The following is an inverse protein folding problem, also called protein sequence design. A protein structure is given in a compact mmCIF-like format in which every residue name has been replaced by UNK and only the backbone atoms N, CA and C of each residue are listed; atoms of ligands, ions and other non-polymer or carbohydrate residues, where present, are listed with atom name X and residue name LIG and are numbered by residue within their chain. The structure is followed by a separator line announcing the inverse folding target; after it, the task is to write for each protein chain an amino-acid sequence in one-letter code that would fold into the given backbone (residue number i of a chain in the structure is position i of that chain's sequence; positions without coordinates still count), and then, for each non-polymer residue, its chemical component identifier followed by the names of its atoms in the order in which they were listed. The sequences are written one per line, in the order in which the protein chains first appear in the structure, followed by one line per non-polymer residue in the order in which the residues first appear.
data_IF_161939052837
#
_entry.id   IF_161939052837
#
_cell.length_a   1.000
_cell.length_b   1.000
_cell.length_c   1.000
_cell.angle_alpha   90.00
_cell.angle_beta   90.00
_cell.angle_gamma   90.00
#
_symmetry.space_group_name_H-M   'P 1'
#
loop_
_entity.id
_entity.type
_entity.pdbx_description
1 polymer ?
#
# COMPACT_ATOMS: atom_id res chain seq x y z
N UNK A 1 11.81 14.77 -4.68
CA UNK A 1 11.09 14.43 -4.40
C UNK A 1 10.45 14.96 -3.28
N UNK A 2 9.35 15.12 -2.44
CA UNK A 2 8.67 15.65 -1.82
C UNK A 2 8.45 14.95 -0.05
N UNK A 3 9.21 15.10 0.89
CA UNK A 3 8.68 13.75 2.39
C UNK A 3 8.44 15.14 3.43
N UNK A 4 7.94 14.78 4.25
CA UNK A 4 7.43 15.16 5.72
C UNK A 4 7.47 14.37 7.08
N UNK A 5 8.61 14.51 8.05
CA UNK A 5 8.78 13.69 9.06
C UNK A 5 8.52 14.55 10.38
N UNK A 6 7.87 13.39 10.81
CA UNK A 6 7.32 13.89 12.19
C UNK A 6 8.26 12.88 12.89
N UNK A 7 8.54 13.84 14.24
CA UNK A 7 9.46 13.02 15.47
C UNK A 7 8.25 12.38 16.21
N UNK A 8 8.75 11.04 16.86
CA UNK A 8 8.03 9.81 17.79
C UNK A 8 7.88 11.20 18.85
N UNK A 9 6.47 11.29 19.25
CA UNK A 9 5.78 12.04 20.36
C UNK A 9 5.60 10.79 21.56
N UNK A 10 6.36 9.96 21.67
CA UNK A 10 6.29 9.25 23.02
C UNK A 10 6.61 9.60 24.04
N UNK A 11 5.72 9.65 25.12
CA UNK A 11 5.91 9.61 26.72
C UNK A 11 6.82 9.04 27.92
N UNK A 12 7.27 7.56 26.70
CA UNK A 12 8.59 6.87 27.41
C UNK A 12 9.68 6.63 27.35
N UNK A 13 9.62 7.37 25.78
CA UNK A 13 11.33 7.54 25.17
C UNK A 13 11.45 8.69 24.53
N UNK A 14 12.51 9.36 23.97
CA UNK A 14 13.20 9.82 23.05
C UNK A 14 13.13 9.91 21.65
N UNK A 15 12.68 10.73 21.11
CA UNK A 15 12.76 10.10 19.58
C UNK A 15 14.17 9.45 18.90
N UNK A 16 15.26 10.07 19.61
CA UNK A 16 16.66 9.01 19.29
C UNK A 16 16.68 7.87 19.93
N UNK A 17 15.83 7.33 20.38
CA UNK A 17 15.50 5.70 21.06
C UNK A 17 14.52 5.31 20.62
N UNK A 18 13.77 5.65 19.71
CA UNK A 18 12.71 4.84 19.17
C UNK A 18 13.04 5.19 17.89
N UNK A 19 12.27 3.67 17.06
CA UNK A 19 12.63 3.62 15.66
C UNK A 19 12.02 4.57 14.69
N UNK A 20 12.40 4.80 13.28
CA UNK A 20 11.81 5.55 12.33
C UNK A 20 11.38 4.46 11.36
N UNK A 21 10.04 4.93 10.96
CA UNK A 21 9.14 4.14 9.98
C UNK A 21 9.14 5.43 8.93
N UNK A 22 9.55 4.89 7.82
CA UNK A 22 9.08 5.12 6.14
C UNK A 22 7.68 4.73 5.96
N UNK A 23 6.40 5.34 5.44
CA UNK A 23 5.60 5.03 5.25
C UNK A 23 5.56 5.48 3.35
N UNK A 24 4.95 4.19 3.13
CA UNK A 24 4.68 4.71 1.53
C UNK A 24 3.22 4.01 0.62
N UNK A 25 2.29 4.86 0.61
CA UNK A 25 0.80 5.44 -0.16
C UNK A 25 0.99 4.42 -1.61
N UNK A 26 0.24 3.45 -1.75
CA UNK A 26 -0.23 3.26 -3.08
C UNK A 26 -0.40 3.89 -4.22
N UNK A 27 -1.61 3.16 -4.99
CA UNK A 27 -1.64 3.98 -6.30
C UNK A 27 -1.33 2.80 -7.39
N UNK A 28 -0.46 3.13 -7.91
CA UNK A 28 0.35 4.39 -8.19
C UNK A 28 0.11 5.77 -8.08
N UNK A 29 0.92 6.17 -7.31
CA UNK A 29 0.59 8.07 -7.31
C UNK A 29 -0.77 8.24 -6.11
N UNK A 30 -0.81 7.97 -5.21
CA UNK A 30 -1.83 8.32 -3.81
C UNK A 30 -0.41 8.60 -2.65
N UNK A 31 -0.52 9.60 -2.48
CA UNK A 31 0.06 10.87 -1.20
C UNK A 31 0.37 9.76 0.00
N UNK A 32 1.53 9.87 0.33
CA UNK A 32 1.82 9.31 1.60
C UNK A 32 1.52 10.20 3.20
N UNK A 33 2.03 11.64 1.88
CA UNK A 33 2.16 13.06 2.89
C UNK A 33 0.94 13.38 3.19
N UNK A 34 0.05 13.05 2.29
CA UNK A 34 -1.48 13.58 2.19
C UNK A 34 -2.47 12.42 3.32
N UNK A 35 -2.67 11.48 2.12
CA UNK A 35 -3.50 10.52 2.55
C UNK A 35 -3.10 9.54 4.12
N UNK A 36 -1.82 9.38 3.56
CA UNK A 36 -1.16 8.30 4.89
C UNK A 36 -1.36 9.14 5.73
N UNK A 37 -0.76 10.56 6.03
CA UNK A 37 -0.50 11.29 6.78
C UNK A 37 -1.97 11.82 7.35
N UNK A 38 -3.15 12.49 6.97
CA UNK A 38 -4.01 12.85 7.68
C UNK A 38 -5.08 12.12 7.48
N UNK A 39 -5.14 10.65 7.03
CA UNK A 39 -6.31 9.69 6.38
C UNK A 39 -5.87 8.61 7.87
N UNK A 40 -4.95 8.21 7.66
CA UNK A 40 -3.80 6.82 7.84
C UNK A 40 -3.59 6.95 9.84
N UNK A 41 -1.95 7.18 9.76
CA UNK A 41 -1.17 7.38 10.82
C UNK A 41 -0.39 8.23 10.91
N UNK A 42 -0.87 9.72 10.87
CA UNK A 42 0.27 11.14 10.79
C UNK A 42 -0.83 11.49 12.05
N UNK A 43 -0.32 12.14 13.17
CA UNK A 43 -0.90 12.79 14.31
C UNK A 43 -2.07 13.48 14.36
N UNK A 44 -2.29 14.09 12.95
CA UNK A 44 -3.79 14.81 13.06
C UNK A 44 -4.48 14.19 12.22
N UNK A 45 -5.83 14.34 11.88
CA UNK A 45 -7.01 13.88 10.91
C UNK A 45 -6.58 15.18 9.92
N UNK A 46 -8.09 14.86 9.18
CA UNK A 46 -8.04 16.02 7.94
C UNK A 46 -8.92 17.23 8.53
N UNK A 47 -9.27 16.97 9.50
CA UNK A 47 -9.88 18.11 10.35
C UNK A 47 -8.77 18.92 11.76
N UNK A 48 -8.22 18.27 11.23
CA UNK A 48 -6.85 19.32 12.16
C UNK A 48 -6.59 19.03 13.32
N UNK A 49 -7.57 17.54 13.72
CA UNK A 49 -7.54 17.39 15.47
C UNK A 49 -7.01 16.35 15.52
N UNK A 50 -6.41 15.66 16.90
CA UNK A 50 -5.50 15.25 17.26
C UNK A 50 -5.86 13.13 16.93
N UNK A 51 -4.74 12.61 16.36
CA UNK A 51 -5.41 11.07 16.22
C UNK A 51 -4.71 10.63 17.14
N UNK A 52 -5.59 9.45 17.35
CA UNK A 52 -5.77 9.01 19.77
C UNK A 52 -4.25 7.62 18.82
N UNK A 53 -5.30 7.22 17.76
CA UNK A 53 -3.93 5.97 16.85
C UNK A 53 -2.84 6.55 16.35
N UNK A 54 -1.81 7.33 16.36
CA UNK A 54 -1.03 7.92 15.88
C UNK A 54 0.16 6.97 15.75
N UNK A 55 0.70 7.00 14.83
CA UNK A 55 1.94 5.88 14.93
C UNK A 55 3.27 6.90 15.61
N UNK A 56 3.39 8.48 15.45
CA UNK A 56 4.28 9.04 16.21
C UNK A 56 4.14 8.54 17.53
N UNK A 57 3.31 7.94 18.46
CA UNK A 57 3.42 7.46 19.37
C UNK A 57 4.67 6.27 19.93
N UNK A 58 4.83 5.69 18.80
CA UNK A 58 5.83 4.44 18.96
C UNK A 58 7.26 4.81 17.89
N UNK A 59 7.43 5.50 16.88
CA UNK A 59 8.11 5.64 16.32
C UNK A 59 7.99 7.17 15.55
N UNK A 60 9.23 7.24 15.29
CA UNK A 60 9.36 9.04 14.18
C UNK A 60 8.57 8.41 13.19
N UNK A 61 8.05 9.22 12.05
CA UNK A 61 7.04 8.79 10.63
C UNK A 61 7.40 10.07 9.86
N UNK A 62 8.25 9.05 8.75
CA UNK A 62 8.95 9.81 7.44
C UNK A 62 7.46 9.29 6.41
N UNK A 63 6.99 10.18 5.74
CA UNK A 63 5.90 10.24 4.84
C UNK A 63 6.73 10.21 3.20
N UNK A 64 6.94 9.97 2.44
CA UNK A 64 7.53 9.97 1.23
C UNK A 64 6.15 9.78 0.26
N UNK A 65 6.17 11.54 -0.62
CA UNK A 65 5.35 11.66 -1.55
C UNK A 65 5.89 11.09 -2.90
N UNK A 66 5.64 9.47 -3.01
CA UNK A 66 6.64 8.55 -4.46
C UNK A 66 5.94 7.65 -4.84
N UNK A 67 5.69 7.38 -6.05
CA UNK A 67 7.23 7.83 -7.20
C UNK A 67 7.26 9.49 -7.25
N UNK A 68 7.91 10.06 -8.20
CA UNK A 68 7.58 11.58 -8.79
C UNK A 68 6.64 11.53 -9.49
N UNK A 69 5.97 12.43 -9.35
CA UNK A 69 4.66 13.38 -9.66
C UNK A 69 3.65 13.28 -8.82
N UNK A 70 4.10 12.20 -7.29
CA UNK A 70 2.89 11.51 -6.56
C UNK A 70 2.72 13.23 -5.33
N UNK A 71 1.51 13.50 -4.93
CA UNK A 71 1.37 14.40 -3.91
C UNK A 71 1.89 15.83 -4.35
N UNK A 72 2.67 16.06 -3.51
CA UNK A 72 3.90 17.55 -3.79
C UNK A 72 5.00 16.97 -4.53
N UNK A 73 5.66 15.70 -4.78
CA UNK A 73 6.39 15.32 -5.09
C UNK A 73 5.95 15.73 -6.75
N UNK A 74 6.98 16.38 -7.85
CA UNK A 74 6.58 16.78 -8.98
C UNK A 74 7.81 17.18 -10.17
N UNK A 75 7.42 16.79 -11.21
CA UNK A 75 8.48 16.57 -12.16
C UNK A 75 8.12 17.73 -13.49
N UNK A 76 8.81 18.52 -14.22
CA UNK A 76 8.55 19.15 -15.27
C UNK A 76 9.36 18.40 -16.81
N UNK A 77 9.37 17.23 -16.70
CA UNK A 77 10.00 16.54 -17.59
C UNK A 77 9.32 15.10 -17.54
N UNK A 78 8.54 14.47 -18.98
CA UNK A 78 8.19 13.96 -19.22
C UNK A 78 8.63 12.42 -18.79
N UNK A 79 9.77 12.71 -19.47
CA UNK A 79 11.00 11.59 -19.29
C UNK A 79 11.72 11.14 -17.54
N UNK A 80 10.80 12.05 -16.75
CA UNK A 80 11.50 11.74 -15.48
C UNK A 80 10.41 10.67 -14.73
N UNK A 81 9.17 10.52 -15.60
CA UNK A 81 8.41 9.55 -14.63
C UNK A 81 8.85 8.45 -14.42
N UNK A 82 8.96 7.41 -13.40
CA UNK A 82 9.32 6.02 -13.41
C UNK A 82 8.41 5.10 -14.16
N UNK A 83 8.79 3.94 -14.47
CA UNK A 83 7.92 3.07 -15.60
C UNK A 83 7.76 1.98 -14.89
N UNK A 84 8.76 1.66 -14.01
CA UNK A 84 8.82 0.67 -12.96
C UNK A 84 9.11 0.67 -11.71
N UNK A 85 9.07 -0.07 -10.74
CA UNK A 85 9.45 -0.64 -9.61
C UNK A 85 11.17 -0.47 -9.41
N UNK A 86 11.37 -0.60 -10.33
CA UNK A 86 13.21 -0.83 -9.82
C UNK A 86 14.02 0.58 -9.93
N UNK A 87 13.34 1.64 -11.26
CA UNK A 87 13.08 3.03 -11.24
C UNK A 87 13.11 3.84 -10.00
N UNK A 88 12.02 3.45 -9.47
CA UNK A 88 11.54 3.56 -8.09
C UNK A 88 12.48 3.58 -7.22
N UNK A 89 13.07 2.30 -7.22
CA UNK A 89 13.85 2.06 -5.92
C UNK A 89 15.03 3.01 -6.12
N UNK A 90 15.40 2.93 -7.38
CA UNK A 90 17.02 3.90 -7.69
C UNK A 90 16.82 5.00 -6.78
N UNK A 91 15.39 5.82 -7.87
CA UNK A 91 15.33 7.34 -7.20
C UNK A 91 15.56 7.23 -5.71
N UNK A 92 14.41 6.35 -5.25
CA UNK A 92 14.23 6.39 -3.50
C UNK A 92 15.66 6.44 -2.74
N UNK A 93 16.57 5.39 -3.17
CA UNK A 93 18.23 5.29 -2.59
C UNK A 93 18.48 6.74 -2.53
N UNK A 94 18.83 7.44 -3.71
CA UNK A 94 19.11 8.65 -3.59
C UNK A 94 18.79 9.60 -2.17
N UNK A 95 17.05 9.58 -2.42
CA UNK A 95 16.67 10.35 -1.32
C UNK A 95 17.18 9.94 -0.35
N UNK A 96 16.80 8.28 0.37
CA UNK A 96 17.36 7.73 1.41
C UNK A 96 18.72 8.29 1.85
N UNK A 97 19.90 7.81 1.10
CA UNK A 97 21.04 8.43 1.02
C UNK A 97 21.21 9.86 1.44
N UNK A 98 20.68 11.27 0.94
CA UNK A 98 20.78 12.58 1.52
C UNK A 98 20.18 12.10 2.61
N UNK A 99 18.74 11.77 3.23
CA UNK A 99 18.24 12.11 4.41
C UNK A 99 19.05 11.77 5.52
N UNK A 100 19.79 10.39 5.65
CA UNK A 100 20.26 9.86 6.36
C UNK A 100 21.87 10.52 6.33
N UNK A 101 22.12 11.37 5.36
CA UNK A 101 23.17 12.19 5.70
C UNK A 101 22.67 13.79 6.30
N UNK A 102 21.52 14.24 6.03
CA UNK A 102 21.35 15.23 6.68
C UNK A 102 20.04 15.40 8.00
N UNK A 103 20.35 14.08 8.26
CA UNK A 103 19.26 13.61 9.38
C UNK A 103 20.00 12.28 9.77
N UNK A 104 21.84 12.59 10.17
CA UNK A 104 22.50 11.74 10.99
C UNK A 104 22.05 11.15 12.16
N UNK A 105 21.13 11.70 12.63
CA UNK A 105 20.82 10.99 14.16
C UNK A 105 19.84 10.00 13.88
N UNK A 106 19.26 9.34 12.86
CA UNK A 106 18.45 8.24 12.59
C UNK A 106 19.62 7.30 12.07
N UNK A 107 20.40 7.61 11.96
CA UNK A 107 21.69 6.56 11.41
C UNK A 107 21.91 5.44 12.30
N UNK A 108 21.66 5.58 13.29
CA UNK A 108 21.79 4.74 14.30
C UNK A 108 20.24 3.17 15.29
N UNK A 109 18.98 4.25 15.02
CA UNK A 109 17.58 4.05 15.06
C UNK A 109 17.42 3.07 14.48
N UNK A 110 17.09 1.69 14.81
CA UNK A 110 16.40 0.68 14.14
C UNK A 110 15.17 1.58 12.78
N UNK A 111 15.08 1.40 11.53
CA UNK A 111 14.51 1.73 10.39
C UNK A 111 14.00 1.13 9.61
N UNK A 112 12.40 1.21 9.52
CA UNK A 112 11.32 0.39 8.95
C UNK A 112 10.46 0.85 7.52
N UNK A 113 10.50 0.17 6.82
CA UNK A 113 9.69 0.46 5.81
C UNK A 113 8.22 -0.03 5.74
N UNK A 114 7.05 0.75 5.63
CA UNK A 114 5.84 0.36 6.01
C UNK A 114 5.31 0.75 4.59
N UNK A 115 4.31 0.39 4.41
CA UNK A 115 3.61 0.52 3.02
C UNK A 115 2.11 0.21 2.91
N UNK A 116 1.42 0.29 1.94
CA UNK A 116 -0.21 0.00 1.68
C UNK A 116 -0.11 -0.01 0.08
N UNK A 117 -0.82 -1.27 -0.68
CA UNK A 117 -1.28 -1.60 -1.86
C UNK A 117 0.21 -1.34 -2.50
N UNK A 118 -0.18 -0.67 -3.83
CA UNK A 118 0.75 -0.99 -4.56
C UNK A 118 2.09 0.05 -4.13
N UNK A 119 1.84 0.36 -3.57
CA UNK A 119 3.35 0.34 -1.93
C UNK A 119 4.03 -0.26 -1.50
N UNK A 120 3.43 -1.51 -1.54
CA UNK A 120 4.18 -2.80 -1.03
C UNK A 120 4.99 -2.92 -1.99
N UNK A 121 4.42 -3.41 -3.28
CA UNK A 121 5.97 -3.25 -4.32
C UNK A 121 6.69 -2.57 -4.81
N UNK A 122 6.62 -1.50 -4.04
CA UNK A 122 7.82 0.04 -4.33
C UNK A 122 8.69 -0.46 -2.76
N UNK A 123 7.80 -0.60 -1.83
CA UNK A 123 8.82 -1.06 -0.67
C UNK A 123 9.57 -2.32 -0.56
N UNK A 124 9.22 -3.43 -1.11
CA UNK A 124 9.69 -4.41 -1.52
C UNK A 124 10.81 -4.04 -2.60
N UNK A 125 10.73 -3.39 -3.21
CA UNK A 125 12.31 -3.27 -4.45
C UNK A 125 13.25 -2.44 -3.72
N UNK A 126 12.62 -1.09 -2.66
CA UNK A 126 13.57 -0.33 -1.91
C UNK A 126 14.59 -1.06 -1.23
N UNK A 127 13.48 -1.89 -0.15
CA UNK A 127 14.18 -2.57 0.78
C UNK A 127 15.01 -3.57 0.11
N UNK A 128 15.35 -4.36 -1.09
CA UNK A 128 16.38 -5.17 -1.54
C UNK A 128 17.74 -4.07 -2.03
N UNK A 129 16.90 -2.85 -2.75
CA UNK A 129 18.16 -2.14 -3.50
C UNK A 129 18.97 -1.62 -1.96
N UNK A 130 18.12 -0.98 -1.04
CA UNK A 130 18.76 -0.28 0.44
C UNK A 130 19.36 -1.58 0.94
N UNK A 131 19.22 -2.61 1.13
CA UNK A 131 20.22 -3.91 1.56
C UNK A 131 21.42 -3.72 0.85
N UNK A 132 21.39 -3.86 -0.57
CA UNK A 132 22.53 -3.72 -1.09
C UNK A 132 23.56 -2.99 -0.82
N UNK A 133 22.82 -1.64 -0.84
CA UNK A 133 23.59 -0.58 -0.42
C UNK A 133 23.93 -0.25 0.63
N UNK A 134 23.38 -0.88 1.63
CA UNK A 134 24.09 -0.73 2.96
C UNK A 134 25.62 -1.77 3.06
N UNK A 135 24.85 -3.18 2.50
CA UNK A 135 26.19 -3.98 2.20
C UNK A 135 27.54 -3.18 1.67
N UNK A 136 27.41 -2.98 0.78
CA UNK A 136 28.15 -1.61 -0.08
C UNK A 136 28.47 -0.34 0.34
N UNK A 137 28.38 -0.43 1.53
CA UNK A 137 28.59 1.03 2.39
C UNK A 137 28.26 2.27 1.61
N UNK A 138 27.33 2.43 0.48
CA UNK A 138 26.86 3.68 0.16
C UNK A 138 25.76 4.60 0.87
N UNK A 139 24.96 3.29 1.67
CA UNK A 139 24.01 4.08 2.61
C UNK A 139 24.35 3.85 4.09
N UNK A 140 24.04 4.98 4.47
CA UNK A 140 24.25 3.95 6.51
C UNK A 140 23.22 4.86 7.27
N UNK A 141 22.42 3.49 7.38
CA UNK A 141 21.54 3.30 8.18
C UNK A 141 21.19 1.83 8.99
N UNK A 142 20.43 1.70 9.92
CA UNK A 142 20.24 0.27 10.45
C UNK A 142 18.72 -0.21 9.97
N UNK A 143 18.74 -0.55 8.87
CA UNK A 143 17.63 -1.12 8.51
C UNK A 143 17.38 -2.22 9.39
N UNK A 144 16.17 -2.35 10.10
CA UNK A 144 16.01 -3.10 10.56
C UNK A 144 14.51 -4.37 10.10
N UNK A 145 13.70 -3.46 8.89
CA UNK A 145 13.02 -4.77 8.25
C UNK A 145 11.16 -3.72 7.25
N UNK A 146 10.97 -4.73 6.60
CA UNK A 146 9.82 -4.18 5.59
C UNK A 146 8.51 -4.77 6.42
N UNK A 147 7.16 -4.10 5.95
CA UNK A 147 6.04 -4.53 6.03
C UNK A 147 5.16 -3.76 5.30
N UNK A 148 4.49 -5.31 4.48
CA UNK A 148 4.39 -5.14 3.36
C UNK A 148 2.18 -5.40 3.61
N UNK A 149 1.46 -3.99 3.80
CA UNK A 149 0.33 -3.88 4.13
C UNK A 149 -0.65 -3.86 2.85
N UNK A 150 -2.05 -4.62 2.90
CA UNK A 150 -2.88 -4.78 1.53
C UNK A 150 -2.04 -4.71 0.16
N UNK A 151 -0.76 -5.54 -0.03
CA UNK A 151 0.45 -5.17 -1.14
C UNK A 151 0.09 -6.04 -1.80
N UNK A 152 0.14 -5.24 -3.09
CA UNK A 152 0.22 -5.43 -4.23
C UNK A 152 1.16 -6.11 -5.48
N UNK A 153 1.88 -7.62 -4.41
CA UNK A 153 3.22 -8.20 -4.67
C UNK A 153 2.90 -9.45 -5.76
N UNK A 154 1.56 -10.26 -5.44
CA UNK A 154 1.54 -10.99 -6.80
C UNK A 154 -0.55 -10.60 -7.29
N UNK A 155 -0.05 -9.21 -7.82
CA UNK A 155 -1.75 -8.92 -8.76
C UNK A 155 -2.36 -10.09 -9.31
N UNK A 156 -1.95 -11.06 -9.93
CA UNK A 156 -2.87 -12.21 -10.59
C UNK A 156 -3.06 -13.10 -9.08
N UNK A 157 -2.75 -13.26 -8.32
CA UNK A 157 -3.32 -14.00 -7.35
C UNK A 157 -4.79 -13.76 -6.72
N UNK A 158 -4.32 -12.21 -6.46
CA UNK A 158 -5.46 -11.20 -6.05
C UNK A 158 -6.95 -11.18 -6.92
N UNK A 159 -6.43 -10.80 -8.48
CA UNK A 159 -7.83 -10.81 -9.38
C UNK A 159 -7.83 -12.96 -9.36
N UNK A 160 -7.66 -13.42 -9.09
CA UNK A 160 -8.08 -15.01 -9.13
C UNK A 160 -8.97 -15.10 -8.28
N UNK A 161 -8.47 -14.32 -7.00
CA UNK A 161 -9.80 -15.30 -5.72
C UNK A 161 -10.69 -13.95 -5.93
N UNK A 162 -10.40 -12.88 -6.21
CA UNK A 162 -12.12 -12.11 -5.97
C UNK A 162 -13.10 -13.00 -6.24
N UNK A 163 -13.29 -13.59 -7.19
CA UNK A 163 -14.47 -14.43 -7.04
C UNK A 163 -14.74 -15.51 -5.92
N UNK A 164 -13.70 -16.39 -6.15
CA UNK A 164 -13.85 -17.31 -4.79
C UNK A 164 -14.26 -16.48 -3.38
N UNK A 165 -13.43 -15.62 -3.41
CA UNK A 165 -13.64 -14.77 -1.90
C UNK A 165 -15.10 -13.90 -2.07
N UNK A 166 -15.61 -13.45 -2.97
CA UNK A 166 -16.80 -13.37 -3.02
C UNK A 166 -18.42 -13.64 -2.79
N UNK A 167 -17.91 -15.15 -3.22
CA UNK A 167 -18.70 -15.86 -3.19
C UNK A 167 -18.91 -16.73 -1.78
N UNK A 168 -17.78 -16.96 -1.34
CA UNK A 168 -17.55 -17.37 0.12
C UNK A 168 -17.96 -16.36 1.08
N UNK A 169 -18.14 -15.02 0.56
CA UNK A 169 -19.02 -14.09 1.43
C UNK A 169 -20.41 -13.91 1.37
N UNK A 170 -20.77 -15.14 0.43
CA UNK A 170 -22.20 -14.67 -0.13
C UNK A 170 -22.28 -13.29 -0.58
N UNK A 171 -21.41 -12.72 -1.70
CA UNK A 171 -22.15 -11.48 -2.42
C UNK A 171 -21.72 -11.73 -3.52
N UNK A 172 -21.59 -13.05 -4.48
CA UNK A 172 -21.56 -13.43 -5.53
C UNK A 172 -22.62 -15.05 -5.53
N UNK A 173 -23.26 -15.09 -6.34
CA UNK A 173 -24.12 -16.60 -6.67
C UNK A 173 -23.18 -17.55 -7.68
N UNK A 174 -23.46 -18.39 -7.96
CA UNK A 174 -23.06 -19.20 -8.78
C UNK A 174 -22.77 -18.83 -10.43
N UNK A 175 -23.88 -18.18 -10.91
CA UNK A 175 -23.48 -17.02 -12.30
C UNK A 175 -23.17 -16.31 -12.26
N UNK A 176 -22.71 -15.07 -11.28
CA UNK A 176 -21.80 -14.21 -11.26
C UNK A 176 -20.24 -14.62 -10.57
N UNK A 177 -20.14 -15.69 -9.91
CA UNK A 177 -18.61 -16.58 -9.75
C UNK A 177 -18.06 -17.23 -11.50
N UNK A 178 -19.21 -17.50 -11.58
CA UNK A 178 -18.87 -18.37 -13.31
C UNK A 178 -17.98 -16.72 -14.00
N UNK A 179 -18.85 -16.02 -14.29
CA UNK A 179 -18.75 -14.51 -15.00
C UNK A 179 -17.46 -13.43 -14.90
N UNK A 180 -16.75 -13.78 -13.04
CA UNK A 180 -15.99 -13.19 -12.69
C UNK A 180 -14.66 -13.83 -12.89
N UNK A 181 -14.52 -15.34 -12.82
CA UNK A 181 -13.82 -16.22 -13.00
C UNK A 181 -13.44 -16.39 -14.48
N UNK A 182 -14.28 -16.31 -15.00
CA UNK A 182 -14.29 -16.07 -16.79
C UNK A 182 -13.21 -14.61 -17.39
N UNK A 183 -13.90 -14.17 -16.38
CA UNK A 183 -13.13 -12.35 -17.15
C UNK A 183 -11.70 -12.56 -16.20
N UNK A 184 -11.19 -13.23 -14.88
CA UNK A 184 -10.05 -13.08 -14.60
C UNK A 184 -8.87 -13.92 -15.43
N UNK A 185 -9.75 -15.03 -15.70
CA UNK A 185 -8.45 -15.97 -16.42
C UNK A 185 -8.08 -15.43 -18.17
N UNK A 186 -8.97 -14.54 -18.32
CA UNK A 186 -7.81 -13.44 -19.74
C UNK A 186 -7.10 -12.46 -18.96
N UNK A 187 -7.07 -12.17 -17.99
CA UNK A 187 -5.66 -11.25 -17.14
C UNK A 187 -5.03 -12.28 -17.45
N UNK A 188 -5.29 -13.87 -16.49
CA UNK A 188 -4.52 -14.68 -16.50
C UNK A 188 -3.47 -14.96 -17.80
N UNK A 189 -3.98 -15.64 -18.67
CA UNK A 189 -3.39 -15.55 -20.23
C UNK A 189 -2.86 -14.46 -20.33
N UNK A 190 -2.83 -12.72 -20.18
CA UNK A 190 -2.34 -11.74 -20.87
C UNK A 190 -0.72 -12.00 -19.59
N UNK A 191 -1.05 -11.88 -18.29
CA UNK A 191 0.36 -12.27 -17.37
C UNK A 191 1.22 -13.56 -17.86
N UNK A 192 0.61 -14.51 -18.18
CA UNK A 192 1.56 -15.74 -18.76
C UNK A 192 1.93 -15.33 -19.79
N UNK A 193 1.80 -14.73 -20.62
CA UNK A 193 2.56 -13.74 -21.95
C UNK A 193 3.18 -12.62 -21.48
N UNK A 194 3.43 -12.48 -20.44
CA UNK A 194 3.61 -11.24 -20.29
C UNK A 194 3.75 -9.80 -20.46
N UNK A 195 2.28 -9.76 -21.54
CA UNK A 195 1.68 -8.20 -21.71
C UNK A 195 0.65 -7.65 -20.70
N UNK A 196 1.92 -7.05 -19.67
CA UNK A 196 1.66 -6.75 -18.62
C UNK A 196 0.36 -5.16 -18.71
N UNK A 197 1.07 -3.91 -19.90
CA UNK A 197 0.07 -3.15 -20.24
C UNK A 197 -1.46 -3.84 -20.36
N UNK A 198 -1.91 -5.23 -21.02
CA UNK A 198 -2.82 -5.64 -22.04
C UNK A 198 -3.21 -6.24 -20.38
N UNK A 199 -2.83 -6.52 -19.64
CA UNK A 199 -3.41 -7.25 -18.16
C UNK A 199 -3.81 -6.19 -17.28
N UNK A 200 -3.33 -4.73 -17.42
CA UNK A 200 -3.67 -4.24 -16.66
C UNK A 200 -4.78 -3.41 -17.50
N UNK A 201 -5.24 -3.60 -18.19
CA UNK A 201 -6.43 -3.21 -19.28
C UNK A 201 -7.66 -4.30 -18.69
N UNK A 202 -7.25 -5.45 -18.68
CA UNK A 202 -8.64 -6.51 -18.75
C UNK A 202 -8.85 -6.55 -16.92
N UNK A 203 -7.81 -6.08 -16.06
CA UNK A 203 -7.65 -6.34 -14.89
C UNK A 203 -9.01 -5.35 -14.52
N UNK A 204 -8.85 -3.98 -15.23
CA UNK A 204 -10.00 -3.02 -15.39
C UNK A 204 -11.36 -3.53 -15.78
N UNK A 205 -11.39 -4.61 -16.27
CA UNK A 205 -12.55 -5.21 -17.05
C UNK A 205 -13.36 -6.15 -16.06
N UNK A 206 -12.63 -6.97 -14.86
CA UNK A 206 -12.53 -7.72 -14.37
C UNK A 206 -13.38 -6.97 -13.22
N UNK A 207 -12.63 -5.64 -12.89
CA UNK A 207 -13.68 -4.60 -11.65
C UNK A 207 -15.19 -4.59 -12.22
N UNK A 208 -14.81 -4.10 -13.38
CA UNK A 208 -16.56 -4.05 -13.87
C UNK A 208 -17.24 -5.23 -13.95
N UNK A 209 -16.90 -6.02 -13.93
CA UNK A 209 -17.88 -7.36 -14.26
C UNK A 209 -18.30 -7.73 -12.60
N UNK A 210 -17.32 -7.74 -11.65
CA UNK A 210 -17.16 -7.59 -10.41
C UNK A 210 -18.45 -6.47 -9.98
N UNK A 211 -18.53 -5.48 -10.24
CA UNK A 211 -19.19 -3.97 -9.31
C UNK A 211 -20.60 -4.49 -10.30
N UNK A 212 -20.69 -4.91 -11.78
CA UNK A 212 -22.01 -5.46 -12.28
C UNK A 212 -22.60 -6.56 -11.17
N UNK A 213 -22.17 -7.82 -10.82
CA UNK A 213 -22.69 -9.19 -10.08
C UNK A 213 -23.09 -8.69 -8.87
N UNK A 214 -22.39 -7.87 -8.23
CA UNK A 214 -22.35 -7.03 -7.11
C UNK A 214 -23.15 -5.71 -6.25
N UNK A 215 -23.65 -5.27 -7.58
CA UNK A 215 -24.29 -4.23 -7.41
C UNK A 215 -23.45 -2.86 -6.70
N UNK A 216 -21.92 -2.88 -6.78
CA UNK A 216 -21.06 -2.16 -6.45
C UNK A 216 -20.75 -2.01 -5.62
N UNK A 217 -19.84 -3.32 -4.90
CA UNK A 217 -19.33 -3.55 -3.87
C UNK A 217 -17.96 -2.68 -4.24
N UNK A 218 -17.87 -2.07 -2.72
CA UNK A 218 -16.59 -1.70 -2.64
C UNK A 218 -15.32 -2.52 -2.54
N UNK A 219 -14.43 -1.92 -3.68
CA UNK A 219 -13.05 -2.98 -3.83
C UNK A 219 -12.16 -3.14 -2.46
N UNK A 220 -12.53 -1.62 -1.25
CA UNK A 220 -11.45 -1.43 -0.67
C UNK A 220 -12.42 -1.94 0.76
N UNK A 221 -13.59 -2.12 0.94
CA UNK A 221 -14.03 -2.84 2.12
C UNK A 221 -15.19 -3.06 1.94
N UNK A 222 -15.85 -4.44 1.38
CA UNK A 222 -16.92 -5.28 1.41
C UNK A 222 -18.21 -4.56 1.90
N UNK A 223 -17.98 -4.70 2.99
CA UNK A 223 -19.43 -4.00 4.15
C UNK A 223 -19.71 -2.84 3.19
N UNK A 224 -19.12 -1.73 2.69
CA UNK A 224 -19.53 -0.63 2.05
C UNK A 224 -19.68 -0.35 0.50
N UNK A 225 -20.41 0.14 -0.13
CA UNK A 225 -20.70 0.55 -1.89
C UNK A 225 -20.13 1.70 -2.14
N UNK A 226 -20.01 1.65 -3.32
CA UNK A 226 -19.61 2.80 -4.03
C UNK A 226 -20.93 4.12 -4.17
N UNK A 227 -20.32 5.09 -3.86
CA UNK A 227 -21.38 5.78 -3.63
C UNK A 227 -22.13 5.93 -5.22
N UNK A 228 -23.58 6.35 -4.98
CA UNK A 228 -24.81 6.24 -6.43
C UNK A 228 -23.92 6.79 -7.98
N UNK A 229 -23.41 8.52 -7.59
CA UNK A 229 -22.85 8.89 -8.57
C UNK A 229 -21.86 8.20 -9.07
N UNK A 230 -21.45 7.57 -7.93
CA UNK A 230 -20.13 6.38 -9.13
C UNK A 230 -20.51 5.70 -9.91
N UNK A 231 -21.72 4.56 -9.55
CA UNK A 231 -22.50 3.61 -10.37
C UNK A 231 -23.04 4.51 -11.07
N UNK A 232 -23.20 5.44 -11.22
CA UNK A 232 -24.39 5.81 -12.35
C UNK A 232 -23.11 6.38 -13.29
N UNK A 233 -22.04 7.21 -12.72
CA UNK A 233 -21.27 7.08 -13.96
C UNK A 233 -19.88 6.16 -14.69
N UNK A 234 -20.20 4.63 -13.88
CA UNK A 234 -20.13 3.65 -14.64
C UNK A 234 -21.40 2.58 -15.62
N UNK A 235 -22.48 2.92 -15.19
CA UNK A 235 -23.65 2.55 -15.74
C UNK A 235 -23.25 3.34 -17.28
N UNK A 236 -23.24 4.76 -17.69
CA UNK A 236 -22.52 5.79 -18.26
C UNK A 236 -21.72 5.35 -19.00
N UNK A 237 -20.40 4.91 -18.39
CA UNK A 237 -19.56 4.76 -18.85
C UNK A 237 -19.28 3.31 -20.48
N UNK A 238 -20.39 2.67 -19.52
CA UNK A 238 -20.55 1.29 -19.90
C UNK A 238 -21.09 1.81 -21.62
N UNK A 239 -22.03 2.34 -21.59
CA UNK A 239 -22.89 2.80 -23.32
C UNK A 239 -21.51 3.67 -23.78
N UNK A 240 -20.15 4.30 -23.13
CA UNK A 240 -19.56 4.93 -23.87
C UNK A 240 -18.17 4.57 -23.87
N UNK A 241 -17.56 2.85 -23.88
CA UNK A 241 -16.64 2.45 -23.48
C UNK A 241 -15.96 2.79 -24.69
N UNK A 242 -15.96 3.53 -25.32
CA UNK A 242 -15.18 4.22 -26.31
C UNK A 242 -14.23 5.39 -26.42
N UNK A 243 -14.77 6.33 -25.28
CA UNK A 243 -14.27 7.59 -25.56
C UNK A 243 -13.55 8.22 -24.65
N UNK A 244 -13.24 7.27 -23.43
CA UNK A 244 -12.21 7.77 -22.17
C UNK A 244 -10.91 6.70 -22.22
N UNK A 245 -10.13 7.26 -22.34
CA UNK A 245 -8.90 6.66 -22.42
C UNK A 245 -8.54 5.72 -20.73
N UNK A 246 -8.15 4.51 -20.78
CA UNK A 246 -8.09 3.37 -19.70
C UNK A 246 -7.23 3.85 -18.24
N UNK A 247 -6.04 4.94 -18.57
CA UNK A 247 -6.10 5.10 -17.68
C UNK A 247 -6.06 6.70 -16.54
N UNK A 248 -7.35 7.49 -17.35
CA UNK A 248 -8.54 7.93 -16.37
C UNK A 248 -9.31 7.33 -15.91
N UNK A 249 -9.80 6.67 -16.69
CA UNK A 249 -10.80 5.79 -15.56
C UNK A 249 -10.15 4.82 -14.81
N UNK A 250 -9.31 4.31 -14.59
CA UNK A 250 -8.38 3.74 -13.22
C UNK A 250 -7.51 4.96 -12.50
N UNK A 251 -7.03 5.87 -12.62
CA UNK A 251 -6.85 6.67 -11.79
C UNK A 251 -8.56 7.19 -11.18
N UNK A 252 -9.63 7.70 -11.43
CA UNK A 252 -10.40 8.08 -10.83
C UNK A 252 -10.91 6.30 -10.28
N UNK A 253 -11.09 5.64 -10.66
CA UNK A 253 -11.20 4.14 -9.50
C UNK A 253 -10.56 4.44 -8.22
N UNK A 254 -9.19 4.54 -8.56
CA UNK A 254 -8.06 3.95 -7.10
C UNK A 254 -7.43 5.18 -6.82
N UNK A 255 -7.39 6.76 -7.58
CA UNK A 255 -6.12 7.68 -7.11
C UNK A 255 -7.75 8.88 -6.68
N UNK A 256 -8.73 8.99 -6.99
CA UNK A 256 -9.30 9.91 -6.82
C UNK A 256 -10.15 9.79 -4.88
N UNK A 257 -10.26 8.40 -4.57
CA UNK A 257 -10.31 8.01 -3.68
C UNK A 257 -9.56 8.18 -2.74
N UNK A 258 -8.67 8.48 -2.82
CA UNK A 258 -6.79 9.00 -2.09
C UNK A 258 -6.89 10.32 -2.32
N UNK A 259 -7.94 10.88 -2.66
CA UNK A 259 -7.64 12.42 -2.92
C UNK A 259 -8.82 13.19 -2.90
N UNK A 260 -9.65 12.77 -2.05
CA UNK A 260 -10.69 13.21 -1.55
C UNK A 260 -10.85 15.10 -1.50
N UNK A 261 -12.17 15.54 -1.89
CA UNK A 261 -12.14 16.69 -1.98
C UNK A 261 -12.07 17.43 -1.01
N UNK A 262 -12.38 16.99 0.17
CA UNK A 262 -11.45 17.79 1.46
C UNK A 262 -10.09 17.90 1.98
N UNK A 263 -9.35 16.32 1.91
CA UNK A 263 -7.90 16.02 1.48
C UNK A 263 -7.33 17.14 0.83
N UNK A 264 -8.02 17.44 -0.86
CA UNK A 264 -7.30 18.49 -1.76
C UNK A 264 -7.54 19.50 -1.63
N UNK A 265 -8.42 20.26 -0.86
CA UNK A 265 -8.17 21.46 -0.06
C UNK A 265 -7.45 21.78 1.06
N UNK A 266 -7.52 20.82 1.55
CA UNK A 266 -6.57 20.72 3.07
C UNK A 266 -5.41 20.91 2.39
N UNK A 267 -4.87 20.38 1.45
CA UNK A 267 -3.32 19.74 1.15
C UNK A 267 -3.16 21.36 0.44
N UNK A 268 -4.30 21.64 -1.03
CA UNK A 268 -3.74 22.97 -1.65
C UNK A 268 -3.70 23.97 -0.94
N UNK A 269 -4.40 24.11 0.14
CA UNK A 269 -4.75 25.20 0.58
C UNK A 269 -3.94 25.74 2.06
N UNK A 270 -4.73 25.15 3.30
CA UNK A 270 -3.73 25.72 4.90
C UNK A 270 -2.54 24.87 5.04
N UNK A 271 -2.34 23.67 4.45
CA UNK A 271 -1.08 23.14 4.41
C UNK A 271 0.13 23.44 3.62
N UNK A 272 -0.51 23.84 2.03
CA UNK A 272 0.80 24.41 1.44
C UNK A 272 1.01 25.60 1.59
N UNK A 273 0.10 26.43 2.49
CA UNK A 273 0.60 27.95 3.05
C UNK A 273 1.41 27.45 4.24
N UNK A 274 1.10 26.40 5.08
CA UNK A 274 1.85 26.41 6.18
C UNK A 274 3.31 25.80 5.83
N UNK A 275 3.62 25.21 4.74
CA UNK A 275 4.95 24.67 4.10
C UNK A 275 5.69 25.90 3.85
N UNK A 276 5.37 26.72 2.82
CA UNK A 276 5.78 27.64 2.07
C UNK A 276 6.79 27.35 1.10
N UNK A 277 7.05 26.24 0.93
CA UNK A 277 7.91 25.67 -0.08
C UNK A 277 7.53 25.05 -1.28
N UNK A 278 6.26 24.85 -1.89
CA UNK A 278 5.81 24.48 -2.79
C UNK A 278 5.85 24.98 -3.53
N UNK A 279 6.22 25.09 -4.84
CA UNK A 279 6.44 25.90 -5.81
C UNK A 279 4.74 26.12 -6.29
N UNK A 280 4.67 27.54 -6.70
CA UNK A 280 3.50 27.53 -7.19
C UNK A 280 2.85 27.19 -8.43
N UNK A 281 3.55 27.18 -8.88
CA UNK A 281 2.85 25.84 -10.37
C UNK A 281 2.96 24.56 -10.08
N UNK A 282 3.00 23.66 -8.84
CA UNK A 282 2.64 22.71 -8.20
C UNK A 282 0.99 22.44 -7.45
N UNK A 283 0.66 21.87 -7.34
CA UNK A 283 -0.88 21.20 -7.58
C UNK A 283 -0.63 20.32 -6.95
N UNK A 284 -1.21 19.80 -5.59
CA UNK A 284 -1.37 18.34 -4.58
C UNK A 284 -1.93 17.59 -5.60
N UNK A 285 -1.62 16.33 -5.85
CA UNK A 285 -1.76 15.35 -6.50
C UNK A 285 -1.89 15.38 -8.10
N UNK A 286 -1.67 16.57 -8.43
CA UNK A 286 -1.94 17.14 -10.25
C UNK A 286 -1.39 16.41 -10.92
N UNK A 287 -0.15 15.34 -10.71
CA UNK A 287 0.20 14.62 -11.71
C UNK A 287 0.21 13.17 -11.36
N UNK A 288 -0.95 12.79 -10.76
CA UNK A 288 -1.05 11.50 -9.99
C UNK A 288 -1.81 10.49 -11.07
N UNK A 289 -1.94 11.08 -12.44
CA UNK A 289 -2.46 10.28 -13.56
C UNK A 289 -1.16 9.85 -14.96
N UNK A 290 -0.35 11.06 -14.68
CA UNK A 290 0.53 10.99 -15.19
C UNK A 290 1.93 9.66 -14.42
N UNK A 291 1.54 9.42 -13.48
CA UNK A 291 1.82 8.25 -12.59
C UNK A 291 1.41 6.89 -13.00
N UNK A 292 0.39 6.82 -12.70
CA UNK A 292 -0.38 5.88 -12.86
C UNK A 292 0.02 5.43 -14.12
N UNK A 293 -0.39 6.28 -15.30
CA UNK A 293 -0.33 5.92 -16.55
C UNK A 293 1.14 5.98 -17.12
N UNK A 294 2.30 6.35 -16.53
CA UNK A 294 3.54 5.49 -16.87
C UNK A 294 3.85 4.46 -16.06
N UNK A 295 3.44 3.65 -15.17
CA UNK A 295 3.43 2.49 -14.04
C UNK A 295 2.59 1.85 -14.59
N UNK A 296 1.51 1.72 -15.77
CA UNK A 296 0.65 0.50 -16.21
C UNK A 296 1.61 -0.73 -16.35
N UNK A 297 2.70 -0.16 -17.06
CA UNK A 297 3.46 -1.62 -17.84
C UNK A 297 4.07 -2.51 -16.56
N UNK A 298 3.95 -2.00 -15.37
CA UNK A 298 4.52 -2.65 -13.82
C UNK A 298 3.39 -2.82 -12.84
N UNK A 299 1.88 -2.51 -13.53
CA UNK A 299 1.39 -2.29 -12.61
C UNK A 299 0.64 -4.60 -12.28
N UNK A 300 0.79 -5.00 -13.43
CA UNK A 300 0.23 -6.25 -13.07
C UNK A 300 1.66 -7.54 -13.08
N UNK A 301 2.66 -6.67 -12.84
CA UNK A 301 4.05 -7.08 -12.72
C UNK A 301 4.15 -7.92 -11.65
N UNK A 302 4.50 -9.36 -11.07
CA UNK A 302 4.77 -9.49 -9.40
C UNK A 302 6.25 -9.35 -9.06
N UNK A 303 6.36 -9.47 -7.82
CA UNK A 303 7.56 -9.14 -7.24
C UNK A 303 7.98 -10.21 -6.44
N UNK A 304 6.99 -10.89 -5.88
CA UNK A 304 7.08 -12.62 -5.70
C UNK A 304 8.73 -13.05 -5.30
N UNK A 305 9.04 -12.72 -6.44
CA UNK A 305 11.25 -12.81 -6.40
C UNK A 305 12.04 -11.99 -5.45
N UNK A 306 11.54 -10.75 -5.08
CA UNK A 306 12.07 -9.66 -4.60
C UNK A 306 11.70 -10.39 -3.40
N UNK A 307 10.49 -10.40 -2.61
CA UNK A 307 10.27 -10.83 -1.37
C UNK A 307 11.39 -12.09 -0.95
N UNK A 308 11.11 -13.13 -1.86
CA UNK A 308 12.30 -14.35 -1.91
C UNK A 308 13.79 -13.85 -1.33
N UNK A 309 14.01 -12.77 -2.21
CA UNK A 309 15.42 -12.15 -2.31
C UNK A 309 15.40 -11.95 -1.01
N UNK A 310 14.50 -10.72 -0.11
CA UNK A 310 14.98 -10.45 1.18
C UNK A 310 15.05 -11.35 2.23
N UNK A 311 13.54 -12.09 2.23
CA UNK A 311 14.08 -13.46 3.06
C UNK A 311 15.79 -14.04 3.12
N UNK A 312 16.04 -14.59 2.20
CA UNK A 312 17.00 -15.11 1.96
C UNK A 312 18.08 -14.02 2.95
N UNK A 313 18.19 -12.70 2.11
CA UNK A 313 19.14 -11.89 2.34
C UNK A 313 19.08 -11.30 4.18
N UNK A 314 18.14 -12.42 4.92
CA UNK A 314 17.95 -11.87 6.35
C UNK A 314 17.20 -10.90 6.56
N UNK A 315 16.90 -10.23 5.92
CA UNK A 315 15.49 -8.76 5.67
C UNK A 315 14.00 -9.83 6.65
N UNK A 316 13.94 -9.03 7.60
CA UNK A 316 12.93 -9.07 8.25
C UNK A 316 11.22 -8.51 7.46
N UNK A 317 10.63 -9.62 6.76
CA UNK A 317 9.45 -9.28 6.09
C UNK A 317 7.90 -9.42 7.08
N UNK A 318 7.19 -8.83 7.09
CA UNK A 318 6.40 -8.86 7.51
C UNK A 318 4.81 -8.46 6.56
N UNK A 319 4.15 -9.30 6.25
CA UNK A 319 3.06 -9.40 5.22
C UNK A 319 1.54 -8.63 6.17
N UNK A 320 1.10 -8.05 6.15
CA UNK A 320 -0.62 -7.77 6.90
C UNK A 320 -1.70 -7.16 5.96
N UNK A 321 -2.68 -7.92 6.58
CA UNK A 321 -3.73 -7.95 5.24
C UNK A 321 -5.17 -7.75 6.21
N UNK A 322 -6.04 -6.39 5.64
CA UNK A 322 -7.35 -6.50 6.19
C UNK A 322 -8.68 -7.68 5.54
N UNK A 323 -9.24 -8.08 6.57
CA UNK A 323 -10.30 -9.07 5.84
C UNK A 323 -11.16 -8.84 5.13
N UNK A 324 -11.45 -7.42 5.59
CA UNK A 324 -12.84 -7.06 4.41
C UNK A 324 -11.74 -6.60 3.09
N UNK A 325 -10.94 -6.30 2.57
CA UNK A 325 -10.15 -6.03 1.42
C UNK A 325 -10.84 -6.82 0.47
N UNK A 326 -10.81 -6.54 -0.73
CA UNK A 326 -11.21 -7.04 -1.99
C UNK A 326 -9.79 -7.21 -2.95
N UNK A 327 -9.93 -5.75 -3.10
CA UNK A 327 -8.91 -5.30 -4.00
C UNK A 327 -7.21 -6.55 -3.76
N UNK A 328 -6.93 -6.48 -2.84
CA UNK A 328 -5.86 -7.29 -2.35
C UNK A 328 -6.43 -8.41 -1.58
N UNK A 329 -7.33 -9.54 -1.47
CA UNK A 329 -7.74 -10.16 -0.41
C UNK A 329 -6.94 -10.94 -0.21
N UNK A 330 -7.32 -11.44 1.25
CA UNK A 330 -6.20 -12.33 2.18
C UNK A 330 -5.62 -14.14 1.63
N UNK A 331 -6.86 -14.38 0.56
CA UNK A 331 -6.77 -15.76 0.07
C UNK A 331 -5.83 -15.62 -1.27
N UNK A 332 -6.12 -14.44 -2.18
CA UNK A 332 -4.60 -13.66 -3.04
C UNK A 332 -3.31 -13.71 -2.30
N UNK A 333 -3.10 -13.00 -0.93
CA UNK A 333 -2.00 -13.22 -0.34
C UNK A 333 -1.45 -14.30 0.03
N UNK A 334 -2.21 -15.63 1.01
CA UNK A 334 -1.83 -16.76 1.18
C UNK A 334 -1.35 -17.53 -0.21
N UNK A 335 -1.84 -17.50 -1.49
CA UNK A 335 -1.71 -18.15 -2.70
C UNK A 335 -0.15 -17.81 -2.51
N UNK A 336 0.65 -16.53 -2.93
CA UNK A 336 1.28 -15.88 -3.00
C UNK A 336 2.90 -16.39 -2.43
N UNK A 337 2.30 -16.30 -0.60
CA UNK A 337 3.00 -16.46 0.17
C UNK A 337 3.56 -18.24 0.03
N UNK A 338 2.29 -19.02 -0.19
CA UNK A 338 2.73 -20.23 -0.51
C UNK A 338 3.44 -20.76 -1.87
N UNK A 339 3.81 -20.41 -2.50
CA UNK A 339 4.85 -19.81 -4.04
C UNK A 339 6.14 -19.52 -3.50
N UNK A 340 6.37 -18.85 -2.45
CA UNK A 340 7.67 -18.44 -1.82
C UNK A 340 8.65 -19.76 -1.84
N UNK A 341 10.15 -19.38 -2.44
CA UNK A 341 11.09 -20.22 -2.71
C UNK A 341 12.22 -19.84 -1.29
N UNK A 342 11.61 -19.89 -0.71
CA UNK A 342 12.64 -19.17 1.32
C UNK A 342 12.73 -20.54 2.00
N UNK A 343 13.50 -20.76 2.45
CA UNK A 343 14.15 -22.35 3.05
C UNK A 343 12.98 -21.91 4.41
N UNK A 344 12.92 -20.91 5.01
CA UNK A 344 11.59 -21.20 6.21
C UNK A 344 10.39 -21.41 6.13
N UNK A 345 9.37 -21.58 4.19
CA UNK A 345 8.42 -21.66 4.16
C UNK A 345 7.75 -22.96 4.76
N UNK A 346 8.51 -24.04 4.70
CA UNK A 346 7.89 -25.37 5.21
C UNK A 346 7.77 -24.88 6.61
N UNK A 347 8.69 -24.81 7.50
CA UNK A 347 8.43 -24.10 9.06
C UNK A 347 7.34 -23.23 9.36
N UNK A 348 7.19 -22.22 8.81
CA UNK A 348 6.49 -21.17 8.56
C UNK A 348 4.81 -21.94 8.25
N UNK A 349 4.58 -22.67 7.47
CA UNK A 349 2.67 -23.37 6.94
C UNK A 349 3.24 -24.60 7.93
N UNK A 350 3.64 -24.75 8.83
CA UNK A 350 3.59 -25.90 10.25
C UNK A 350 2.40 -25.13 11.39
N UNK A 351 3.00 -24.17 11.16
CA UNK A 351 2.39 -23.07 12.31
C UNK A 351 0.85 -23.13 12.04
N UNK A 352 0.44 -22.85 13.52
CA UNK A 352 -1.01 -22.56 13.81
C UNK A 352 -0.96 -21.25 13.82
N UNK A 353 -2.20 -20.39 13.38
CA UNK A 353 -2.62 -19.02 13.52
C UNK A 353 -2.89 -18.68 14.96
N UNK A 354 -2.13 -17.49 15.53
CA UNK A 354 -1.74 -17.18 17.19
C UNK A 354 -3.46 -16.05 17.16
N UNK A 355 -4.21 -15.90 17.81
CA UNK A 355 -5.16 -14.92 17.95
C UNK A 355 -4.59 -13.85 18.92
N UNK A 356 -4.72 -12.83 17.84
CA UNK A 356 -4.32 -11.18 19.39
C UNK A 356 -5.94 -10.22 19.47
N UNK A 357 -5.93 -10.01 21.41
CA UNK A 357 -6.93 -9.46 21.37
C UNK A 357 -7.09 -8.33 20.76
N UNK A 358 -8.41 -7.20 21.18
CA UNK A 358 -8.60 -6.24 20.20
C UNK A 358 -8.08 -5.10 21.55
N UNK A 359 -7.58 -4.57 21.08
CA UNK A 359 -7.13 -3.57 22.07
C UNK A 359 -8.55 -2.76 22.99
N UNK A 360 -9.03 -2.75 22.34
CA UNK A 360 -10.58 -1.91 22.60
C UNK A 360 -11.41 -2.30 23.22
N UNK A 361 -11.51 -4.07 22.84
CA UNK A 361 -12.75 -4.85 23.21
C UNK A 361 -12.13 -5.98 23.85
N UNK A 362 -11.81 -6.11 25.09
CA UNK A 362 -10.79 -7.35 25.96
C UNK A 362 -11.79 -9.18 25.98
N UNK A 363 -11.11 -9.90 25.46
CA UNK A 363 -11.71 -11.30 25.33
C UNK A 363 -12.30 -11.00 23.95
N UNK A 364 -12.52 -10.32 22.64
CA UNK A 364 -12.26 -10.33 21.49
C UNK A 364 -11.39 -10.45 20.37
N UNK A 365 -10.98 -11.24 19.25
CA UNK A 365 -10.09 -11.65 18.59
C UNK A 365 -9.97 -10.41 17.99
N UNK A 366 -9.08 -9.67 17.56
CA UNK A 366 -8.91 -8.39 16.62
C UNK A 366 -7.71 -8.52 15.54
N UNK A 367 -7.16 -9.64 15.53
CA UNK A 367 -6.59 -10.26 14.38
C UNK A 367 -5.76 -11.45 14.74
N UNK A 368 -5.31 -12.30 14.42
CA UNK A 368 -4.46 -13.43 14.13
C UNK A 368 -3.10 -13.03 13.34
N UNK A 369 -2.06 -13.75 13.64
CA UNK A 369 -0.87 -14.20 13.14
C UNK A 369 0.07 -15.36 13.29
N UNK A 370 1.21 -15.15 12.41
CA UNK A 370 2.06 -16.28 12.48
C UNK A 370 3.60 -15.71 12.42
N UNK A 371 4.55 -15.97 12.83
CA UNK A 371 6.29 -15.66 13.07
C UNK A 371 6.60 -17.04 12.80
N UNK A 372 7.63 -17.01 11.77
CA UNK A 372 8.51 -17.90 12.09
C UNK A 372 10.26 -17.30 11.53
N UNK A 373 11.55 -17.24 12.01
CA UNK A 373 12.31 -17.01 11.88
C UNK A 373 12.09 -15.04 11.36
N UNK A 374 12.43 -14.96 10.41
CA UNK A 374 12.23 -13.32 9.24
C UNK A 374 11.04 -13.42 8.72
N UNK A 375 10.19 -13.57 8.85
CA UNK A 375 8.66 -13.60 8.34
C UNK A 375 7.16 -14.02 9.13
N UNK A 376 6.85 -12.69 8.79
CA UNK A 376 5.34 -12.60 9.48
C UNK A 376 4.40 -12.42 9.18
N UNK A 377 3.33 -13.07 9.48
CA UNK A 377 2.22 -12.82 8.25
C UNK A 377 0.89 -12.37 9.55
N UNK A 378 0.15 -11.40 9.39
CA UNK A 378 -1.03 -10.66 10.34
C UNK A 378 -2.23 -10.67 9.34
N UNK A 379 -3.11 -10.65 10.43
CA UNK A 379 -4.70 -11.02 8.99
C UNK A 379 -5.40 -10.09 10.25
N UNK A 380 -5.77 -8.79 9.88
CA UNK A 380 -6.20 -7.75 10.64
C UNK A 380 -8.31 -8.47 10.17
N UNK A 381 -8.85 -8.32 11.17
CA UNK A 381 -10.25 -8.35 11.21
C UNK A 381 -10.59 -7.51 11.46
N UNK A 382 -12.09 -7.03 10.71
CA UNK A 382 -13.24 -6.14 10.65
C UNK A 382 -12.21 -4.78 9.63
N UNK A 383 -10.92 -4.94 9.57
CA UNK A 383 -10.34 -4.17 8.60
C UNK A 383 -10.70 -4.10 7.03
N UNK A 384 -10.60 -3.32 6.27
CA UNK A 384 -10.36 -3.48 4.67
C UNK A 384 -8.88 -3.55 4.84
N UNK A 385 -9.34 -2.45 2.89
CA UNK A 385 -8.03 -1.63 2.38
C UNK A 385 -6.91 -0.82 3.38
N UNK A 386 -7.51 -0.16 4.16
CA UNK A 386 -6.68 0.83 4.68
C UNK A 386 -6.97 0.65 6.52
N UNK A 387 -6.00 -0.11 6.28
CA UNK A 387 -5.90 -0.75 7.82
C UNK A 387 -6.06 -0.11 9.26
N UNK A 388 -4.78 1.20 9.01
CA UNK A 388 -4.98 2.59 9.53
C UNK A 388 -6.58 2.92 9.80
N UNK A 389 -7.00 3.14 8.95
CA UNK A 389 -8.41 3.90 8.53
C UNK A 389 -9.21 3.29 9.78
N UNK A 390 -9.34 1.96 9.31
CA UNK A 390 -10.43 0.73 9.61
C UNK A 390 -10.22 0.78 11.12
N UNK A 391 -9.21 0.18 11.33
CA UNK A 391 -8.66 -0.57 12.59
C UNK A 391 -7.48 0.01 13.37
N UNK A 392 -7.35 1.15 13.64
CA UNK A 392 -6.44 1.99 14.43
C UNK A 392 -5.40 1.88 15.40
N UNK A 393 -6.33 1.05 16.51
CA UNK A 393 -6.14 0.66 17.45
C UNK A 393 -4.98 -0.61 17.38
N UNK A 394 -5.74 -1.38 16.90
CA UNK A 394 -4.99 -2.97 16.40
C UNK A 394 -3.63 -2.29 15.54
N UNK A 395 -4.06 -1.44 14.45
CA UNK A 395 -2.68 -1.10 13.19
C UNK A 395 -1.48 -1.13 14.61
N UNK A 396 -2.12 0.05 15.32
CA UNK A 396 -0.87 0.66 16.33
C UNK A 396 -0.47 -0.43 16.89
N UNK A 397 -1.54 -1.38 17.86
CA UNK A 397 -0.57 -2.67 18.50
C UNK A 397 0.28 -3.53 17.77
N UNK A 398 0.07 -3.69 16.53
CA UNK A 398 0.57 -4.44 15.25
C UNK A 398 2.16 -3.99 15.22
N UNK A 399 2.19 -2.50 14.72
CA UNK A 399 3.03 -1.56 14.65
C UNK A 399 4.17 -2.09 15.91
N UNK A 400 3.86 -1.67 17.52
CA UNK A 400 4.62 -1.84 18.63
C UNK A 400 5.29 -3.50 18.32
N UNK A 401 4.75 -4.69 17.72
CA UNK A 401 4.92 -5.79 17.71
C UNK A 401 5.62 -5.60 16.68
N UNK A 402 5.60 -5.26 15.52
CA UNK A 402 6.86 -5.18 14.37
C UNK A 402 8.24 -4.51 14.73
N UNK A 403 7.99 -3.96 15.39
CA UNK A 403 9.56 -2.50 15.78
C UNK A 403 9.90 -3.31 17.05
N UNK A 404 9.11 -3.91 18.24
CA UNK A 404 9.70 -4.98 19.20
C UNK A 404 9.77 -3.53 20.21
N UNK A 405 8.74 -2.63 20.41
CA UNK A 405 8.04 -2.13 21.08
C UNK A 405 7.11 -3.19 22.37
N UNK A 406 8.13 -3.29 23.68
CA UNK A 406 6.69 -4.33 24.25
C UNK A 406 5.93 -3.31 24.88
#
# INVERSE_FOLDING_TARGET
MFWWLYYADSQSAGYKDLPLVMWLQGGPGGSGSGFGNFDEIGPLNKDLEPRKTSWVQAASVLFVDNPVGTGFSYTDRPDAYATNVATVASDMLVLLKHFFTERAEFQGVPFYIFSESYGGKMAAAISLELTKAIAQGTVKCNFAGVALGDSWISPLDSVMTWGPYLYTTSLLDDYGLAEVSSAAEAVKKAVEQQQFVKATELWSVVETVVEQNTNGVNFYNILTQEPDDKLASIRFTLCFFFFLPLPALQTRRHIRPLHSQSLSELMNGPIRKKLGIIPQNVTWGGQAEEVFSNMAGDFMRPVVDIVDQLLTAGVNVTVYNGQLDLIVDTMGQELWVKQLKWDGLSGFNKLRWTALDDPTSPGVTGAFYKTYKNFSFYWILKAGHMIPSDQGPMALQMLKMIIQQD
#
